data_IF_158401267772
#
_entry.id   IF_158401267772
#
_cell.length_a   1.000
_cell.length_b   1.000
_cell.length_c   1.000
_cell.angle_alpha   90.00
_cell.angle_beta   90.00
_cell.angle_gamma   90.00
#
_symmetry.space_group_name_H-M   'P 1'
#
loop_
_entity.id
_entity.type
_entity.pdbx_description
1 polymer ?
#
# COMPACT_ATOMS: atom_id res chain seq x y z
N UNK A 1 -1.55 27.89 -19.05
CA UNK A 1 -0.80 26.60 -19.67
C UNK A 1 -1.05 25.27 -19.13
N UNK A 2 -1.50 24.40 -19.62
CA UNK A 2 -1.65 23.38 -19.42
C UNK A 2 -0.55 21.96 -19.19
N UNK A 3 -0.29 21.57 -18.18
CA UNK A 3 0.72 20.54 -18.03
C UNK A 3 0.40 19.34 -18.86
N UNK A 4 1.50 18.95 -19.79
CA UNK A 4 1.30 18.03 -20.55
C UNK A 4 1.05 16.69 -19.77
N UNK A 5 0.87 16.50 -19.14
CA UNK A 5 0.64 14.91 -18.49
C UNK A 5 -0.89 14.40 -18.26
N UNK A 6 -1.97 15.15 -18.72
CA UNK A 6 -3.07 14.79 -19.26
C UNK A 6 -3.34 14.04 -20.64
N UNK A 7 -2.40 13.89 -21.42
CA UNK A 7 -2.84 13.71 -23.16
C UNK A 7 -1.82 12.69 -22.68
N UNK A 8 -0.74 12.00 -22.22
CA UNK A 8 -0.50 10.82 -21.33
C UNK A 8 -1.44 9.72 -21.44
N UNK A 9 -2.58 10.13 -20.80
CA UNK A 9 -3.18 9.10 -20.37
C UNK A 9 -3.99 7.93 -21.48
N UNK A 10 -4.59 9.10 -22.67
CA UNK A 10 -5.14 8.82 -24.06
C UNK A 10 -3.97 8.07 -24.85
N UNK A 11 -2.86 7.81 -24.55
CA UNK A 11 -1.50 7.66 -25.31
C UNK A 11 -1.64 5.74 -25.39
N UNK A 12 -1.89 5.60 -24.10
CA UNK A 12 -2.07 3.94 -23.46
C UNK A 12 -3.03 2.99 -23.79
N UNK A 13 -3.25 2.46 -25.22
CA UNK A 13 -4.10 2.13 -25.65
C UNK A 13 -4.88 0.35 -24.71
N UNK A 14 -5.12 0.91 -23.97
CA UNK A 14 -5.80 -0.21 -22.92
C UNK A 14 -6.78 0.50 -21.53
N UNK A 15 -6.27 1.46 -20.87
CA UNK A 15 -6.82 2.31 -19.98
C UNK A 15 -8.22 2.30 -20.36
N UNK A 16 -8.91 1.43 -19.35
CA UNK A 16 -10.85 2.04 -19.32
C UNK A 16 -10.78 2.99 -18.39
N UNK A 17 -11.07 4.60 -18.77
CA UNK A 17 -11.46 5.07 -17.71
C UNK A 17 -12.63 4.85 -17.07
N UNK A 18 -12.48 4.62 -15.79
CA UNK A 18 -13.48 4.09 -15.04
C UNK A 18 -14.55 4.95 -14.21
N UNK A 19 -16.06 5.04 -14.44
CA UNK A 19 -16.82 6.36 -14.10
C UNK A 19 -17.04 5.70 -12.38
N UNK A 20 -17.02 6.18 -11.30
CA UNK A 20 -17.68 5.67 -9.98
C UNK A 20 -18.84 7.58 -9.56
N UNK A 21 -19.78 7.74 -9.05
CA UNK A 21 -20.54 8.32 -8.74
C UNK A 21 -19.76 8.45 -6.88
N UNK A 22 -19.39 9.42 -6.24
CA UNK A 22 -19.29 10.20 -5.10
C UNK A 22 -20.79 9.60 -4.28
N UNK A 23 -20.38 9.15 -3.54
CA UNK A 23 -22.12 8.66 -2.29
C UNK A 23 -22.00 9.75 -1.45
N UNK A 24 -20.72 9.73 -0.69
CA UNK A 24 -20.99 10.26 0.61
C UNK A 24 -19.10 11.39 0.58
N UNK A 25 -18.85 12.17 1.19
CA UNK A 25 -17.87 13.40 1.30
C UNK A 25 -17.64 13.69 2.81
N UNK A 26 -17.00 12.74 3.85
CA UNK A 26 -17.18 13.28 5.15
C UNK A 26 -16.03 13.88 5.49
N UNK A 27 -16.14 15.06 6.26
CA UNK A 27 -15.10 16.08 6.85
C UNK A 27 -14.49 14.80 7.96
N UNK A 28 -13.61 14.65 8.64
CA UNK A 28 -12.67 14.37 9.62
C UNK A 28 -11.34 15.03 9.89
N UNK A 29 -11.81 16.25 10.22
CA UNK A 29 -10.53 17.26 10.09
C UNK A 29 -10.05 17.97 8.99
N UNK A 30 -8.78 17.77 8.97
CA UNK A 30 -8.38 17.64 7.52
C UNK A 30 -7.99 16.55 6.55
N UNK A 31 -9.02 15.77 7.08
CA UNK A 31 -9.01 14.85 6.04
C UNK A 31 -10.52 15.08 5.28
N UNK A 32 -10.71 14.38 4.14
CA UNK A 32 -12.00 14.56 3.29
C UNK A 32 -12.24 12.26 3.17
N UNK A 33 -13.15 11.83 3.96
CA UNK A 33 -13.07 10.12 3.20
C UNK A 33 -14.45 10.32 2.63
N UNK A 34 -14.36 9.88 1.14
CA UNK A 34 -15.08 9.56 0.01
C UNK A 34 -15.30 8.48 0.20
N UNK A 35 -17.15 8.26 -0.26
CA UNK A 35 -17.32 6.98 -0.57
C UNK A 35 -17.88 6.65 -2.23
N UNK A 36 -17.22 6.00 -2.74
CA UNK A 36 -17.58 5.94 -4.40
C UNK A 36 -18.57 4.81 -4.56
N UNK A 37 -19.31 4.90 -5.60
CA UNK A 37 -19.72 3.56 -5.97
C UNK A 37 -20.05 3.67 -7.79
N UNK A 38 -20.21 2.68 -8.00
CA UNK A 38 -20.09 3.03 -10.09
C UNK A 38 -20.47 1.02 -10.49
N UNK A 39 -20.76 0.95 -11.75
CA UNK A 39 -20.59 -0.22 -12.34
C UNK A 39 -19.31 -0.95 -12.28
N UNK A 40 -18.58 -0.02 -12.80
CA UNK A 40 -17.08 -0.28 -12.97
C UNK A 40 -16.15 -0.56 -12.31
N UNK A 41 -16.75 -0.55 -11.01
CA UNK A 41 -16.17 -1.01 -9.73
C UNK A 41 -16.25 -2.56 -9.46
N UNK A 42 -17.37 -2.73 -10.44
CA UNK A 42 -17.51 -4.49 -9.76
C UNK A 42 -17.12 -5.48 -10.35
N UNK A 43 -16.73 -4.83 -11.92
CA UNK A 43 -16.13 -5.88 -12.75
C UNK A 43 -14.18 -5.73 -12.33
N UNK A 44 -14.01 -5.27 -10.94
CA UNK A 44 -12.68 -5.02 -11.35
C UNK A 44 -12.28 -5.77 -9.40
N UNK A 45 -11.25 -6.30 -9.80
CA UNK A 45 -10.49 -7.15 -8.21
C UNK A 45 -9.53 -5.93 -7.66
N UNK A 46 -9.81 -6.10 -5.93
CA UNK A 46 -8.40 -5.10 -5.82
C UNK A 46 -8.02 -6.12 -5.01
N UNK A 47 -6.80 -5.40 -4.55
CA UNK A 47 -6.06 -6.07 -3.63
C UNK A 47 -5.27 -4.56 -2.32
N UNK A 48 -5.45 -5.26 -1.26
CA UNK A 48 -5.10 -4.21 -0.14
C UNK A 48 -3.86 -3.66 -0.31
N UNK A 49 -3.44 -2.54 -0.94
CA UNK A 49 -1.99 -1.74 -0.98
C UNK A 49 -2.30 -1.13 -3.19
N UNK A 50 -3.07 -1.83 -3.54
CA UNK A 50 -3.60 -1.25 -5.03
C UNK A 50 -3.45 0.76 -4.84
N UNK A 51 -3.55 0.63 -6.02
CA UNK A 51 -3.83 2.54 -6.35
C UNK A 51 -4.99 2.57 -7.36
N UNK A 52 -5.67 3.86 -6.39
CA UNK A 52 -6.59 4.31 -8.32
C UNK A 52 -5.58 5.68 -8.61
N UNK A 53 -5.60 6.03 -9.74
CA UNK A 53 -5.41 7.21 -10.23
C UNK A 53 -6.21 8.17 -10.76
N UNK A 54 -6.64 8.74 -9.81
CA UNK A 54 -7.99 10.00 -10.08
C UNK A 54 -7.81 10.71 -11.35
N UNK A 55 -8.58 11.69 -11.86
CA UNK A 55 -8.53 12.69 -12.98
C UNK A 55 -9.11 13.91 -12.47
N UNK A 56 -8.40 14.49 -11.91
CA UNK A 56 -9.49 15.60 -11.37
C UNK A 56 -9.43 16.63 -12.52
N UNK A 57 -10.10 17.66 -12.09
CA UNK A 57 -10.50 18.68 -12.91
C UNK A 57 -9.04 19.29 -13.03
N UNK A 58 -8.84 19.93 -14.26
CA UNK A 58 -8.15 20.63 -15.14
C UNK A 58 -6.90 19.73 -15.52
N UNK A 59 -7.49 18.66 -15.53
CA UNK A 59 -6.08 17.17 -16.34
C UNK A 59 -5.61 17.24 -15.20
N UNK A 60 -5.03 17.00 -13.67
CA UNK A 60 -4.38 17.08 -12.96
C UNK A 60 -5.01 15.65 -12.47
N UNK A 61 -3.95 14.91 -12.11
CA UNK A 61 -4.00 13.08 -12.08
C UNK A 61 -3.29 13.01 -10.46
N UNK A 62 -3.83 12.24 -9.51
CA UNK A 62 -3.46 12.07 -8.18
C UNK A 62 -3.97 10.36 -7.84
N UNK A 63 -2.70 10.26 -7.31
CA UNK A 63 -3.09 8.62 -6.70
C UNK A 63 -3.44 8.50 -5.35
N UNK A 64 -4.70 7.33 -5.24
CA UNK A 64 -5.07 7.15 -4.23
C UNK A 64 -5.11 5.56 -3.36
N UNK A 65 -5.21 5.31 -2.34
CA UNK A 65 -4.96 4.04 -2.07
C UNK A 65 -6.78 3.64 -1.28
N UNK A 66 -7.84 2.83 -2.39
CA UNK A 66 -8.71 2.21 -1.55
C UNK A 66 -8.78 1.27 -0.59
N UNK A 67 -9.54 1.74 0.12
CA UNK A 67 -9.80 0.88 1.82
C UNK A 67 -10.44 0.29 1.95
N UNK A 68 -11.65 0.31 0.93
CA UNK A 68 -12.91 -1.22 0.94
C UNK A 68 -12.99 -0.88 -0.62
N UNK A 69 -13.05 -2.55 -0.91
CA UNK A 69 -13.65 -2.57 -2.11
C UNK A 69 -14.75 -3.73 -1.98
N UNK A 70 -15.67 -3.62 -2.38
CA UNK A 70 -16.88 -4.79 -2.48
C UNK A 70 -17.77 -4.25 -2.95
N UNK A 71 -18.99 -5.24 -3.76
CA UNK A 71 -20.22 -4.65 -4.61
C UNK A 71 -19.81 -3.48 -5.13
N UNK A 72 -19.17 -3.15 -5.85
CA UNK A 72 -19.29 -1.72 -6.67
C UNK A 72 -19.06 -0.42 -6.41
N UNK A 73 -18.32 -0.77 -4.87
CA UNK A 73 -18.70 0.52 -3.50
C UNK A 73 -17.00 0.29 -3.24
N UNK A 74 -16.34 1.60 -2.94
CA UNK A 74 -14.86 1.98 -2.65
C UNK A 74 -15.01 3.20 -1.64
N UNK A 75 -14.26 2.98 -0.80
CA UNK A 75 -13.87 4.67 -0.14
C UNK A 75 -12.25 5.31 -0.49
N UNK A 76 -12.15 6.29 -0.25
CA UNK A 76 -10.79 7.07 -0.04
C UNK A 76 -10.85 7.96 0.67
N UNK A 77 -9.50 8.18 1.33
CA UNK A 77 -8.86 8.97 2.45
C UNK A 77 -8.12 10.18 1.79
N UNK A 78 -8.56 11.20 1.38
CA UNK A 78 -7.74 12.19 1.14
C UNK A 78 -7.65 13.14 1.99
N UNK A 79 -5.73 13.31 2.60
CA UNK A 79 -5.36 14.73 3.38
C UNK A 79 -5.05 15.96 2.86
N UNK A 80 -5.53 16.45 3.04
CA UNK A 80 -6.19 17.82 2.47
C UNK A 80 -4.61 18.49 2.75
N UNK A 81 -3.47 18.80 2.03
CA UNK A 81 -2.36 19.44 2.34
C UNK A 81 -2.30 20.32 1.56
N UNK A 82 -1.95 21.53 2.12
CA UNK A 82 -1.51 22.54 1.54
C UNK A 82 -2.85 23.14 0.60
N UNK A 83 -3.46 24.20 0.90
CA UNK A 83 -4.40 24.80 0.63
C UNK A 83 -4.79 25.42 -1.02
N UNK A 84 -3.39 25.56 -1.47
CA UNK A 84 -3.34 26.27 -2.96
C UNK A 84 -2.91 25.06 -4.28
N UNK A 85 -3.46 23.60 -3.71
CA UNK A 85 -2.86 22.60 -4.68
C UNK A 85 -5.06 22.16 -5.09
N UNK A 86 -4.43 21.49 -6.41
CA UNK A 86 -5.94 21.50 -6.90
C UNK A 86 -6.67 19.62 -6.09
N UNK A 87 -5.79 19.04 -5.93
CA UNK A 87 -6.55 18.10 -4.96
C UNK A 87 -7.45 18.34 -3.64
N UNK A 88 -6.37 19.58 -2.90
CA UNK A 88 -7.97 19.68 -1.49
C UNK A 88 -8.68 20.45 -1.45
N UNK A 89 -8.51 21.41 -2.72
CA UNK A 89 -10.04 22.14 -3.14
C UNK A 89 -11.20 21.47 -3.73
N UNK A 90 -11.07 20.40 -4.80
CA UNK A 90 -11.27 19.58 -5.32
C UNK A 90 -12.27 18.78 -4.26
N UNK A 91 -11.13 18.25 -3.56
CA UNK A 91 -11.74 17.15 -2.53
C UNK A 91 -12.72 17.97 -1.23
N UNK A 92 -12.46 19.49 -1.08
CA UNK A 92 -13.43 20.01 0.13
C UNK A 92 -14.59 20.48 -0.86
N UNK A 93 -14.89 20.31 -2.58
CA UNK A 93 -16.01 21.03 -2.91
C UNK A 93 -16.67 20.10 -3.71
N UNK A 94 -16.16 18.79 -3.65
CA UNK A 94 -16.92 17.52 -4.00
C UNK A 94 -18.40 16.93 -3.52
N UNK A 95 -19.17 16.60 -4.22
CA UNK A 95 -20.26 16.24 -3.32
C UNK A 95 -21.17 14.78 -3.89
N UNK A 96 -21.97 14.61 -3.17
CA UNK A 96 -23.03 13.27 -3.33
C UNK A 96 -22.95 13.48 -4.79
N UNK A 97 -23.15 12.68 -5.50
CA UNK A 97 -23.74 13.22 -7.16
C UNK A 97 -22.51 13.57 -8.15
N UNK A 98 -21.51 13.42 -7.51
CA UNK A 98 -20.53 14.10 -9.09
C UNK A 98 -19.64 13.12 -9.50
N UNK A 99 -20.01 12.74 -10.48
CA UNK A 99 -18.42 11.48 -11.54
C UNK A 99 -17.12 12.00 -11.21
N UNK A 100 -16.37 11.20 -10.76
CA UNK A 100 -15.51 10.94 -10.49
C UNK A 100 -15.09 9.97 -11.42
N UNK A 101 -13.64 9.98 -12.29
CA UNK A 101 -13.26 9.50 -13.79
C UNK A 101 -11.85 9.02 -12.93
N UNK A 102 -11.46 7.47 -12.94
CA UNK A 102 -10.21 7.37 -12.81
C UNK A 102 -9.05 5.59 -13.57
N UNK A 103 -8.34 5.81 -13.38
CA UNK A 103 -7.81 4.37 -13.85
C UNK A 103 -7.32 3.49 -12.67
N UNK A 104 -7.88 2.13 -12.68
CA UNK A 104 -7.37 1.16 -11.54
C UNK A 104 -8.41 0.65 -11.12
N UNK A 105 -8.34 -0.30 -10.30
CA UNK A 105 -7.25 -0.50 -9.25
C UNK A 105 -5.59 -0.76 -10.12
N UNK A 106 -4.64 -0.41 -9.58
CA UNK A 106 -3.41 -0.71 -10.21
C UNK A 106 -2.58 -1.12 -8.90
N UNK A 107 -1.78 -2.39 -9.33
CA UNK A 107 -0.71 -2.69 -8.43
C UNK A 107 -0.18 -2.16 -8.16
N UNK A 108 0.13 -1.58 -6.82
CA UNK A 108 1.04 -0.74 -6.22
C UNK A 108 2.35 -1.21 -4.60
N UNK A 109 1.53 -1.85 -4.20
CA UNK A 109 2.54 -2.28 -2.76
C UNK A 109 1.54 -3.90 -2.39
N UNK A 110 2.19 -5.00 -3.32
CA UNK A 110 1.94 -6.46 -2.83
C UNK A 110 2.99 -6.96 -2.16
N UNK A 111 2.48 -7.56 -0.39
CA UNK A 111 3.66 -7.91 -0.12
C UNK A 111 3.01 -9.30 0.62
N UNK A 112 4.25 -10.32 0.84
CA UNK A 112 4.04 -11.80 0.94
C UNK A 112 2.72 -11.58 2.12
N UNK A 113 2.61 -12.93 2.32
CA UNK A 113 1.78 -12.86 3.86
C UNK A 113 2.57 -12.95 5.47
N UNK A 114 2.12 -12.64 6.50
CA UNK A 114 2.40 -12.37 7.86
C UNK A 114 2.52 -11.24 8.08
N UNK A 115 3.15 -10.76 9.03
CA UNK A 115 3.54 -9.27 9.83
C UNK A 115 3.99 -8.84 9.16
N UNK A 116 3.10 -6.92 9.29
CA UNK A 116 3.69 -6.13 8.69
C UNK A 116 3.38 -4.82 9.34
N UNK A 117 4.95 -4.04 9.28
CA UNK A 117 4.88 -3.12 9.90
C UNK A 117 5.02 -1.94 8.53
N UNK A 118 4.11 -0.94 8.86
CA UNK A 118 3.86 0.13 8.07
C UNK A 118 4.39 1.33 8.78
N UNK A 119 5.32 2.10 7.73
CA UNK A 119 5.86 3.46 8.20
C UNK A 119 5.63 4.35 7.40
N UNK A 120 4.48 5.64 8.19
CA UNK A 120 4.87 6.66 7.04
C UNK A 120 4.15 7.71 7.15
N UNK A 121 3.15 8.48 6.72
CA UNK A 121 2.64 9.94 7.06
C UNK A 121 1.06 9.88 7.16
N UNK A 122 0.33 11.31 7.09
CA UNK A 122 -1.11 11.19 6.77
C UNK A 122 -1.53 10.88 5.95
N UNK A 123 -1.03 10.49 4.53
CA UNK A 123 -1.40 9.93 3.92
C UNK A 123 -1.38 8.23 3.30
N UNK A 124 -0.70 7.32 4.86
CA UNK A 124 -0.58 6.14 4.79
C UNK A 124 -1.35 5.34 5.33
N UNK A 125 -2.61 6.28 5.96
CA UNK A 125 -3.32 5.74 6.38
C UNK A 125 -4.51 4.90 6.25
N UNK A 126 -4.12 5.61 4.59
CA UNK A 126 -5.51 4.83 3.83
C UNK A 126 -4.49 3.25 3.41
N UNK A 127 -3.39 2.93 3.01
CA UNK A 127 -3.04 1.81 3.06
C UNK A 127 -2.75 1.30 4.20
N UNK A 128 -2.49 1.60 5.53
CA UNK A 128 -2.59 0.92 6.40
C UNK A 128 -3.76 0.27 6.76
N UNK A 129 -5.30 1.10 6.94
CA UNK A 129 -6.45 0.85 6.99
C UNK A 129 -6.66 -0.53 5.86
N UNK A 130 -6.47 -0.33 4.76
CA UNK A 130 -6.85 -1.62 3.68
C UNK A 130 -5.91 -2.82 4.52
N UNK A 131 -4.78 -2.80 4.38
CA UNK A 131 -3.91 -3.67 4.95
C UNK A 131 -5.04 -4.51 6.37
N UNK A 132 -4.91 -3.23 7.18
CA UNK A 132 -5.40 -4.09 8.68
C UNK A 132 -6.65 -4.48 8.37
N UNK A 133 -7.69 -4.13 7.62
CA UNK A 133 -9.02 -5.09 7.24
C UNK A 133 -8.70 -6.26 6.79
N UNK A 134 -7.77 -6.56 5.62
CA UNK A 134 -7.56 -7.65 5.12
C UNK A 134 -6.61 -8.72 5.99
N UNK A 135 -5.97 -8.41 6.81
CA UNK A 135 -5.19 -8.99 7.72
C UNK A 135 -5.12 -8.39 9.23
N UNK A 136 -6.56 -8.77 10.06
CA UNK A 136 -6.11 -8.28 11.25
C UNK A 136 -5.44 -8.37 12.19
N UNK A 137 -5.35 -7.75 12.73
CA UNK A 137 -4.08 -8.15 13.72
C UNK A 137 -2.56 -8.60 13.47
N UNK A 138 -2.10 -8.59 12.40
CA UNK A 138 -1.19 -8.76 11.72
C UNK A 138 -0.06 -7.31 11.19
N UNK A 139 -0.81 -6.24 11.22
CA UNK A 139 -0.68 -4.70 10.92
C UNK A 139 -0.23 -3.98 11.41
N UNK A 140 1.11 -3.25 12.05
CA UNK A 140 1.60 -1.98 12.90
C UNK A 140 1.90 -1.21 11.79
N UNK A 141 1.25 0.04 12.36
CA UNK A 141 1.38 1.31 11.54
C UNK A 141 2.22 2.55 12.52
N UNK A 142 2.91 2.87 12.05
CA UNK A 142 3.77 4.20 12.84
C UNK A 142 3.63 5.38 11.81
N UNK A 143 3.07 6.10 11.62
CA UNK A 143 2.73 7.79 11.16
C UNK A 143 3.22 8.95 11.82
N UNK A 144 4.06 9.81 10.93
CA UNK A 144 4.62 11.09 11.32
C UNK A 144 3.52 12.05 10.86
N UNK A 145 2.76 12.65 11.97
CA UNK A 145 1.12 13.08 11.67
C UNK A 145 1.58 14.72 12.18
N UNK A 146 0.79 15.93 11.42
CA UNK A 146 0.95 17.39 12.02
C UNK A 146 -0.02 16.99 13.00
N UNK A 147 -1.29 16.61 12.96
CA UNK A 147 -1.39 16.49 14.33
C UNK A 147 -2.63 14.95 14.46
N UNK A 148 -1.94 14.81 15.98
CA UNK A 148 -2.12 13.02 16.30
C UNK A 148 -3.84 13.25 16.56
N UNK A 149 -4.59 13.73 16.90
CA UNK A 149 -6.30 13.93 17.60
C UNK A 149 -6.45 13.26 16.51
N UNK A 150 -6.73 14.62 15.12
CA UNK A 150 -7.20 14.52 13.77
C UNK A 150 -6.43 13.10 13.06
N UNK A 151 -5.56 13.39 13.22
CA UNK A 151 -5.21 11.59 12.77
C UNK A 151 -5.31 10.08 13.29
N UNK A 152 -6.21 10.03 14.76
CA UNK A 152 -6.01 9.21 15.79
C UNK A 152 -8.04 9.10 14.87
N UNK A 153 -9.02 10.26 14.71
CA UNK A 153 -9.71 10.34 14.39
C UNK A 153 -10.30 9.92 13.27
N UNK A 154 -9.54 9.66 12.01
CA UNK A 154 -9.35 9.96 10.87
C UNK A 154 -9.24 8.22 10.41
N UNK A 155 -7.92 7.69 11.08
CA UNK A 155 -7.85 6.56 11.38
C UNK A 155 -8.72 5.17 11.81
N UNK A 156 -9.44 5.54 13.07
CA UNK A 156 -10.72 4.64 13.68
C UNK A 156 -11.68 5.14 12.78
N UNK A 157 -12.04 6.13 11.98
CA UNK A 157 -13.05 6.56 10.93
C UNK A 157 -13.03 5.13 9.80
N UNK A 158 -11.90 5.07 9.26
CA UNK A 158 -11.28 4.02 8.09
C UNK A 158 -10.83 2.87 8.49
N UNK A 159 -11.26 2.06 9.92
CA UNK A 159 -10.99 0.68 10.45
C UNK A 159 -9.45 0.36 10.87
N UNK A 160 -8.79 1.45 11.08
CA UNK A 160 -7.71 1.58 11.44
C UNK A 160 -7.68 2.00 13.16
N UNK A 161 -7.69 1.08 13.92
CA UNK A 161 -7.46 0.64 15.35
C UNK A 161 -6.36 1.24 15.83
N UNK A 162 -5.66 1.98 16.38
CA UNK A 162 -4.82 2.16 17.26
C UNK A 162 -3.35 2.21 16.33
N UNK A 163 -3.28 3.36 15.35
CA UNK A 163 -1.97 3.14 14.95
C UNK A 163 -1.03 4.07 15.97
N UNK A 164 0.90 3.44 15.80
CA UNK A 164 1.03 4.36 16.06
C UNK A 164 1.46 5.68 15.90
N UNK A 165 1.42 7.09 16.72
CA UNK A 165 0.96 8.27 15.93
C UNK A 165 2.18 9.11 16.73
N UNK A 166 2.76 9.83 15.76
CA UNK A 166 4.05 10.71 16.23
C UNK A 166 3.71 11.85 15.77
N UNK A 167 3.89 13.09 16.51
CA UNK A 167 4.05 14.01 15.98
C UNK A 167 5.30 14.77 15.31
N UNK A 168 4.84 15.61 14.35
CA UNK A 168 5.57 15.95 13.47
C UNK A 168 6.46 16.83 14.09
N UNK A 169 7.89 17.11 14.42
CA UNK A 169 8.68 17.61 15.05
C UNK A 169 9.05 18.63 13.98
N UNK A 170 9.80 19.86 13.81
CA UNK A 170 10.87 20.50 13.41
C UNK A 170 11.27 19.88 12.21
N UNK A 171 11.50 20.21 10.99
CA UNK A 171 12.05 19.92 10.01
C UNK A 171 13.77 19.87 10.40
N UNK A 172 14.51 18.94 10.95
CA UNK A 172 15.85 18.40 11.09
C UNK A 172 16.64 18.70 9.85
N UNK A 173 17.32 19.45 9.30
CA UNK A 173 18.11 19.00 8.28
C UNK A 173 19.40 18.36 9.21
N UNK A 174 19.75 17.09 8.56
CA UNK A 174 20.94 16.65 9.03
C UNK A 174 22.00 17.19 8.55
N UNK A 175 22.77 17.98 9.33
CA UNK A 175 24.15 18.40 9.34
C UNK A 175 25.22 17.55 8.67
N UNK A 176 25.04 16.32 8.70
CA UNK A 176 25.82 15.15 7.88
C UNK A 176 24.67 14.14 7.73
N UNK A 177 25.02 13.53 7.21
CA UNK A 177 24.44 11.82 6.47
C UNK A 177 25.66 10.91 6.99
N UNK A 178 25.71 10.24 8.08
CA UNK A 178 26.26 9.33 8.77
C UNK A 178 27.03 8.53 7.35
N UNK A 179 28.34 8.36 7.04
CA UNK A 179 29.17 7.64 5.95
C UNK A 179 28.70 6.38 6.05
N UNK A 180 27.87 5.79 5.14
CA UNK A 180 28.12 4.32 4.69
C UNK A 180 29.22 3.27 5.40
N UNK A 181 29.44 2.85 6.88
CA UNK A 181 29.62 2.16 8.00
C UNK A 181 30.81 0.93 6.55
N UNK A 182 31.91 1.01 6.47
CA UNK A 182 32.37 0.15 5.60
C UNK A 182 32.38 -1.43 5.93
N UNK A 183 31.57 -1.90 5.22
CA UNK A 183 31.25 -3.07 4.65
C UNK A 183 32.59 -4.40 5.15
N UNK A 184 32.55 -4.70 6.63
CA UNK A 184 33.29 -5.15 7.36
C UNK A 184 33.96 -6.97 5.92
N UNK A 185 35.30 -7.23 6.32
CA UNK A 185 35.80 -7.47 5.11
C UNK A 185 35.19 -9.07 4.97
N UNK A 186 34.94 -9.69 4.25
CA UNK A 186 34.34 -10.91 4.94
C UNK A 186 35.39 -11.97 5.84
N UNK A 187 35.04 -12.19 6.78
CA UNK A 187 35.79 -13.13 7.75
C UNK A 187 36.58 -14.33 6.70
N UNK A 188 37.55 -14.11 6.98
CA UNK A 188 38.12 -15.47 6.23
C UNK A 188 38.20 -16.80 7.37
N UNK A 189 37.03 -17.74 6.35
CA UNK A 189 36.43 -18.89 7.58
C UNK A 189 37.64 -19.87 7.43
N UNK A 190 38.90 -19.79 8.22
CA UNK A 190 39.62 -20.67 8.78
C UNK A 190 39.21 -21.89 8.21
N UNK A 191 39.81 -22.66 6.90
CA UNK A 191 39.99 -23.72 6.83
C UNK A 191 39.98 -25.05 7.69
N UNK A 192 39.31 -25.74 7.63
CA UNK A 192 39.14 -27.15 8.35
C UNK A 192 39.34 -28.25 7.17
N UNK A 193 40.73 -28.56 7.56
CA UNK A 193 41.52 -29.22 6.61
C UNK A 193 40.13 -30.43 6.36
N UNK A 194 39.65 -31.16 5.62
CA UNK A 194 39.51 -32.37 5.41
C UNK A 194 40.32 -33.37 5.01
N UNK A 195 40.80 -34.13 5.56
CA UNK A 195 42.07 -35.26 5.20
C UNK A 195 41.22 -36.26 4.30
N UNK A 196 41.65 -36.60 3.32
CA UNK A 196 40.68 -37.30 2.38
C UNK A 196 41.67 -38.73 2.67
N UNK A 197 40.52 -39.53 3.05
CA UNK A 197 41.02 -41.41 3.52
C UNK A 197 40.51 -41.55 1.55
N UNK A 198 41.45 -42.40 1.04
CA UNK A 198 41.68 -43.05 0.32
C UNK A 198 40.27 -43.77 -0.65
N UNK A 199 40.08 -44.41 -1.45
CA UNK A 199 38.77 -45.06 -1.94
C UNK A 199 39.04 -46.83 -1.92
N UNK A 200 37.97 -47.74 -1.38
CA UNK A 200 38.03 -48.73 -1.59
C UNK A 200 37.23 -49.29 -2.34
N UNK A 201 37.35 -50.35 -3.47
CA UNK A 201 36.62 -50.65 -4.47
C UNK A 201 35.52 -52.08 -3.67
N UNK A 202 34.06 -51.85 -4.53
CA UNK A 202 33.44 -52.94 -5.19
C UNK A 202 32.71 -54.32 -3.97
N UNK A 203 31.47 -54.49 -4.25
CA UNK A 203 30.82 -55.78 -4.63
C UNK A 203 29.65 -55.44 -3.18
N UNK A 204 28.59 -55.59 -3.42
CA UNK A 204 27.69 -55.97 -4.71
C UNK A 204 26.30 -56.48 -4.03
N UNK A 205 25.43 -56.21 -5.13
CA UNK A 205 23.82 -56.70 -5.43
C UNK A 205 23.32 -56.86 -4.15
N UNK A 206 21.64 -56.65 -4.13
CA UNK A 206 20.49 -56.95 -3.21
C UNK A 206 19.65 -56.18 -3.34
N UNK A 207 18.39 -56.85 -3.41
CA UNK A 207 16.99 -55.80 -3.72
C UNK A 207 16.32 -55.39 -3.32
N UNK A 208 14.84 -54.27 -3.46
CA UNK A 208 14.42 -53.86 -2.80
C UNK A 208 13.11 -54.26 -1.75
N UNK A 209 12.46 -54.06 -0.69
CA UNK A 209 11.83 -54.19 -0.14
C UNK A 209 10.67 -52.54 -0.03
N UNK A 210 9.77 -52.34 -0.15
CA UNK A 210 8.71 -51.26 -0.64
C UNK A 210 7.34 -52.13 0.37
N UNK A 211 6.49 -51.59 0.91
CA UNK A 211 6.06 -51.29 2.84
C UNK A 211 4.80 -52.17 2.65
N UNK A 212 4.92 -52.32 4.31
CA UNK A 212 3.51 -52.86 4.76
C UNK A 212 2.47 -52.10 5.36
N UNK A 213 1.24 -51.60 4.77
CA UNK A 213 0.53 -50.93 5.46
C UNK A 213 -0.61 -52.12 6.14
N UNK A 214 -0.65 -51.57 7.56
CA UNK A 214 -1.85 -52.71 8.17
C UNK A 214 -2.68 -51.03 8.92
N UNK A 215 -4.13 -51.23 8.01
CA UNK A 215 -4.93 -50.76 9.44
C UNK A 215 -4.74 -50.60 10.64
N UNK A 216 -6.31 -49.96 11.60
CA UNK A 216 -7.13 -50.42 12.24
C UNK A 216 -7.71 -49.01 12.45
#
# INVERSE_FOLDING_TARGET
MSSGKGRILSFFGGLVLTEATITHNEALGPYRRLSLRGEGLQAKTFEPGDKLQLLLPGDDVRTYTPITWARGETSLLVYLHGETTPAPRWAQAAAPGDILRFVGPQRSLSLPPGPVVLIGDETSIAVAAALHLARPGQVKAALSVADEDAARAAAAAVGLPSPTLLARGPTQTPTTWPSPRPRAPPGRRGGQSASAAAPRSSRGCGPPCAPAASRA
#
